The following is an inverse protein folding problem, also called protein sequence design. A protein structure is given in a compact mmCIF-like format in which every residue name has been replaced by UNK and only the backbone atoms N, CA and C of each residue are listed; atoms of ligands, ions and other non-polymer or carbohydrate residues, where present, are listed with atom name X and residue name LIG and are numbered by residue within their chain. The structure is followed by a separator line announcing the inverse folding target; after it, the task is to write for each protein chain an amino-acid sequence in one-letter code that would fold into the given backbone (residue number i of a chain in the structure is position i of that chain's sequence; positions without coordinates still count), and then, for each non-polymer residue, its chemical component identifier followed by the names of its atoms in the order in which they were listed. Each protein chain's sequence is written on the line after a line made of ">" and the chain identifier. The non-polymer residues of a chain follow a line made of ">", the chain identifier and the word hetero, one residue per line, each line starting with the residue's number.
data_IF_802865263092
#
_entry.id   IF_802865263092
#
_cell.length_a   1.000
_cell.length_b   1.000
_cell.length_c   1.000
_cell.angle_alpha   90.00
_cell.angle_beta   90.00
_cell.angle_gamma   90.00
#
_symmetry.space_group_name_H-M   'P 1'
#
loop_
_entity.id
_entity.type
_entity.pdbx_description
1 polymer ?
#
# COMPACT_ATOMS: atom_id res chain seq x y z
N UNK A 1 23.99 7.33 -23.80
CA UNK A 1 23.21 6.40 -24.46
C UNK A 1 22.71 5.55 -23.30
N UNK A 2 21.54 5.52 -23.49
CA UNK A 2 21.43 3.98 -22.43
C UNK A 2 21.66 2.63 -22.48
N UNK A 3 22.47 2.28 -22.27
CA UNK A 3 23.06 0.74 -22.56
C UNK A 3 22.42 -0.48 -21.92
N UNK A 4 21.66 -1.69 -22.77
CA UNK A 4 20.69 -2.72 -22.23
C UNK A 4 21.54 -3.78 -21.70
N UNK A 5 21.34 -3.71 -20.34
CA UNK A 5 21.75 -5.22 -19.91
C UNK A 5 21.79 -6.17 -20.49
N UNK A 6 22.23 -7.12 -21.00
CA UNK A 6 22.86 -8.28 -21.71
C UNK A 6 22.37 -9.13 -20.19
N UNK A 7 21.72 -10.21 -20.96
CA UNK A 7 20.16 -10.78 -20.40
C UNK A 7 19.40 -10.34 -19.39
N UNK A 8 18.54 -9.13 -19.75
CA UNK A 8 17.37 -8.83 -19.10
C UNK A 8 16.53 -8.96 -19.41
N UNK A 9 15.68 -9.71 -18.90
CA UNK A 9 14.35 -9.82 -19.63
C UNK A 9 13.12 -9.42 -19.92
N UNK A 10 13.20 -9.66 -21.87
CA UNK A 10 12.73 -8.86 -22.68
C UNK A 10 10.98 -8.38 -21.73
N UNK A 11 10.67 -8.94 -20.64
CA UNK A 11 9.36 -8.01 -20.04
C UNK A 11 9.79 -6.87 -19.33
N UNK A 12 10.98 -6.75 -19.06
CA UNK A 12 11.51 -5.19 -17.96
C UNK A 12 12.14 -4.34 -19.25
N UNK A 13 12.12 -4.55 -20.57
CA UNK A 13 12.78 -3.68 -21.55
C UNK A 13 11.86 -1.91 -21.34
N UNK A 14 10.37 -2.09 -21.57
CA UNK A 14 9.63 -0.75 -21.09
C UNK A 14 10.23 -0.34 -20.05
N UNK A 15 10.48 -0.84 -18.85
CA UNK A 15 11.19 -0.15 -17.09
C UNK A 15 12.42 0.07 -17.23
N UNK A 16 12.96 -0.50 -18.41
CA UNK A 16 14.83 -0.69 -18.33
C UNK A 16 15.52 0.75 -17.66
N UNK A 17 14.92 2.06 -18.27
CA UNK A 17 15.22 3.09 -17.68
C UNK A 17 15.26 3.37 -16.25
N UNK A 18 14.38 2.68 -15.36
CA UNK A 18 14.97 2.84 -13.92
C UNK A 18 15.80 2.05 -13.19
N UNK A 19 16.27 1.09 -13.72
CA UNK A 19 17.15 -0.12 -13.20
C UNK A 19 18.50 0.95 -13.00
N UNK A 20 19.32 0.71 -11.86
CA UNK A 20 19.98 1.30 -11.19
C UNK A 20 19.60 1.94 -10.00
N UNK A 21 20.78 2.34 -9.55
CA UNK A 21 20.76 3.56 -8.40
C UNK A 21 20.87 4.69 -8.12
N UNK A 22 19.53 5.68 -7.63
CA UNK A 22 18.96 7.12 -7.59
C UNK A 22 19.36 7.69 -5.76
N UNK A 23 20.20 8.85 -6.50
CA UNK A 23 20.31 9.41 -4.89
C UNK A 23 19.77 10.83 -5.40
N UNK A 24 19.31 12.02 -4.38
CA UNK A 24 19.14 13.40 -4.66
C UNK A 24 18.30 13.74 -3.73
N UNK A 25 17.35 14.72 -3.44
CA UNK A 25 16.88 15.47 -2.97
C UNK A 25 15.02 15.57 -2.97
N UNK A 26 14.32 15.99 -2.44
CA UNK A 26 12.87 16.04 -2.27
C UNK A 26 12.05 17.66 -0.70
N UNK A 27 11.22 17.59 -1.74
CA UNK A 27 10.40 18.44 -1.04
C UNK A 27 9.56 18.13 -0.33
N UNK A 28 9.22 17.60 1.31
CA UNK A 28 7.79 17.43 1.77
C UNK A 28 6.73 18.72 2.02
N UNK A 29 5.57 18.39 1.59
CA UNK A 29 4.92 19.28 1.94
C UNK A 29 3.50 18.47 2.68
N UNK A 30 2.96 18.80 3.86
CA UNK A 30 1.76 18.68 4.89
C UNK A 30 1.29 20.19 5.20
N UNK A 31 -0.09 19.35 5.89
CA UNK A 31 -0.36 20.85 6.89
C UNK A 31 -0.84 20.03 8.12
N UNK A 32 -0.40 20.75 9.25
CA UNK A 32 -0.90 20.43 10.46
C UNK A 32 -2.13 21.71 10.99
N UNK A 33 -3.29 21.27 11.41
CA UNK A 33 -4.31 22.27 10.90
C UNK A 33 -3.94 23.25 9.82
N UNK A 34 -4.40 24.47 10.14
CA UNK A 34 -4.45 25.07 8.52
C UNK A 34 -3.10 25.24 8.52
N UNK A 35 -1.97 25.34 8.99
CA UNK A 35 -0.68 25.29 8.81
C UNK A 35 -0.54 24.50 7.97
N UNK A 36 0.91 25.04 6.91
CA UNK A 36 1.18 24.64 5.73
C UNK A 36 3.17 24.41 6.30
N UNK A 37 3.31 23.13 6.40
CA UNK A 37 4.63 22.88 6.43
C UNK A 37 5.68 22.36 5.39
N UNK A 38 6.47 22.98 4.85
CA UNK A 38 7.62 22.03 3.78
C UNK A 38 8.92 22.05 4.68
N UNK A 39 9.80 20.57 4.06
CA UNK A 39 10.89 20.46 4.32
C UNK A 39 11.42 19.79 3.63
N UNK A 40 12.80 19.76 3.23
CA UNK A 40 13.90 19.17 2.40
C UNK A 40 14.23 18.08 2.78
N UNK A 41 14.52 16.73 2.44
CA UNK A 41 14.48 15.42 2.50
C UNK A 41 15.30 15.25 1.39
N UNK A 42 16.55 14.46 1.81
CA UNK A 42 17.35 13.39 0.73
C UNK A 42 16.87 12.00 0.70
N UNK A 43 16.47 11.21 -0.37
CA UNK A 43 16.42 9.94 -0.92
C UNK A 43 17.30 9.44 -1.52
N UNK A 44 17.67 7.89 -1.22
CA UNK A 44 17.84 6.96 -2.16
C UNK A 44 16.64 5.81 -2.66
N UNK A 45 17.29 5.68 -3.87
CA UNK A 45 15.92 4.44 -5.04
C UNK A 45 17.13 3.51 -5.34
N UNK A 46 16.51 2.47 -5.44
CA UNK A 46 17.52 1.44 -6.26
C UNK A 46 15.88 0.55 -6.45
N UNK A 47 16.34 0.12 -7.62
CA UNK A 47 15.78 -0.89 -8.66
C UNK A 47 16.91 -1.53 -9.41
N UNK A 48 16.57 -2.91 -9.23
CA UNK A 48 16.99 -4.13 -9.90
C UNK A 48 16.64 -5.14 -10.07
N UNK A 49 17.14 -6.51 -10.68
CA UNK A 49 16.60 -7.84 -11.25
C UNK A 49 17.13 -8.52 -11.04
N UNK A 50 16.42 -10.14 -11.37
CA UNK A 50 17.45 -11.10 -10.41
C UNK A 50 17.32 -11.86 -11.68
N UNK A 51 16.47 -11.86 -12.97
CA UNK A 51 16.18 -12.60 -14.14
C UNK A 51 14.86 -12.88 -13.83
N UNK A 52 13.67 -12.69 -13.42
CA UNK A 52 12.87 -13.24 -13.38
C UNK A 52 11.94 -11.30 -14.26
N UNK A 53 10.69 -11.30 -14.38
CA UNK A 53 10.11 -10.58 -15.39
C UNK A 53 9.30 -9.38 -14.42
N UNK A 54 10.56 -9.13 -13.37
CA UNK A 54 9.92 -7.85 -12.14
C UNK A 54 11.39 -7.00 -11.93
N UNK A 55 10.98 -5.70 -11.46
CA UNK A 55 11.75 -4.97 -10.95
C UNK A 55 12.25 -5.32 -9.03
N UNK A 56 12.78 -6.01 -8.94
CA UNK A 56 13.26 -5.37 -7.47
C UNK A 56 13.17 -3.83 -6.70
N UNK A 57 12.40 -3.26 -6.00
CA UNK A 57 12.69 -2.53 -5.88
C UNK A 57 12.74 -1.92 -4.21
N UNK A 58 13.59 -1.19 -3.85
CA UNK A 58 13.73 -0.63 -2.50
C UNK A 58 13.92 1.15 -2.37
N UNK A 59 13.60 1.68 -1.34
CA UNK A 59 13.89 3.18 -1.33
C UNK A 59 13.90 3.63 0.35
N UNK A 60 14.86 4.47 0.63
CA UNK A 60 14.93 5.37 1.93
C UNK A 60 14.94 7.18 2.02
N UNK A 61 14.31 7.54 2.59
CA UNK A 61 14.37 8.77 2.60
C UNK A 61 14.78 9.35 4.35
N UNK A 62 15.56 10.40 4.42
CA UNK A 62 16.16 11.15 5.74
C UNK A 62 15.41 12.82 5.66
N UNK A 63 14.95 13.32 6.49
CA UNK A 63 15.11 14.71 6.50
C UNK A 63 16.38 14.89 6.89
N UNK A 64 16.78 16.07 6.11
CA UNK A 64 18.05 17.07 5.95
C UNK A 64 17.80 18.35 7.11
N UNK A 65 18.87 18.66 8.06
CA UNK A 65 18.68 19.30 8.99
C UNK A 65 18.01 20.82 8.61
N UNK A 66 17.28 21.76 9.52
CA UNK A 66 16.31 22.72 8.91
C UNK A 66 17.36 23.63 9.02
N UNK A 67 17.28 24.27 7.59
CA UNK A 67 18.48 25.26 7.43
C UNK A 67 17.78 26.31 8.59
N UNK A 68 18.97 28.05 8.40
CA UNK A 68 18.64 29.09 9.11
C UNK A 68 17.62 29.61 8.54
N UNK A 69 17.67 29.52 6.91
CA UNK A 69 16.19 30.41 6.04
C UNK A 69 14.92 29.28 6.65
N UNK A 70 15.05 28.32 6.41
CA UNK A 70 13.43 27.46 7.14
C UNK A 70 13.04 27.79 8.44
N UNK A 71 14.02 28.28 9.52
CA UNK A 71 13.79 27.99 10.82
C UNK A 71 13.39 29.57 10.78
N UNK A 72 13.63 30.33 10.05
CA UNK A 72 13.14 32.26 9.82
C UNK A 72 11.58 32.24 9.07
N UNK A 73 11.92 31.28 7.83
CA UNK A 73 10.44 31.45 7.56
C UNK A 73 9.41 30.67 8.50
N UNK A 74 9.51 29.73 9.27
CA UNK A 74 8.73 28.91 10.47
C UNK A 74 8.25 29.93 11.28
N UNK A 75 9.30 31.15 11.97
CA UNK A 75 8.87 32.09 12.24
C UNK A 75 8.13 33.16 12.19
N UNK A 76 8.20 32.99 10.88
CA UNK A 76 7.31 34.49 10.51
C UNK A 76 5.58 34.06 9.95
N UNK A 77 5.65 32.93 10.60
CA UNK A 77 3.86 31.94 10.34
C UNK A 77 3.15 32.91 11.85
N UNK A 78 4.26 32.70 12.82
CA UNK A 78 4.17 32.39 14.09
C UNK A 78 3.71 34.23 15.23
N UNK A 79 3.67 35.08 14.61
CA UNK A 79 3.40 36.65 14.95
C UNK A 79 1.90 37.37 14.74
N UNK A 80 0.89 37.00 15.63
CA UNK A 80 0.07 37.80 16.11
C UNK A 80 -1.04 37.08 16.87
N UNK A 81 -1.19 37.16 18.34
CA UNK A 81 -2.36 37.45 18.77
C UNK A 81 -2.12 37.01 20.55
N UNK A 82 -2.46 37.72 20.99
CA UNK A 82 -2.53 38.22 22.49
C UNK A 82 -2.99 39.42 22.96
N UNK A 83 -4.03 39.15 24.34
CA UNK A 83 -4.72 40.27 24.91
C UNK A 83 -5.75 41.05 23.77
N UNK A 84 -6.93 41.13 23.96
CA UNK A 84 -7.93 41.02 25.70
C UNK A 84 -9.26 40.75 25.06
N UNK A 85 -10.34 40.52 25.97
CA UNK A 85 -10.58 40.32 27.14
C UNK A 85 -11.96 39.24 27.42
N UNK A 86 -12.23 39.04 28.79
CA UNK A 86 -13.12 38.19 29.37
C UNK A 86 -14.52 38.70 30.17
N UNK A 87 -15.38 39.24 30.00
CA UNK A 87 -17.19 39.20 30.36
C UNK A 87 -17.72 39.44 29.48
N UNK A 88 -19.07 38.88 29.16
CA UNK A 88 -20.02 38.06 30.77
C UNK A 88 -21.30 36.92 30.70
N UNK A 89 -21.50 37.20 31.27
CA UNK A 89 -23.06 36.32 31.17
C UNK A 89 -24.06 36.97 31.17
N UNK A 90 -25.48 36.61 31.03
CA UNK A 90 -26.73 36.26 31.66
C UNK A 90 -27.46 36.14 30.42
N UNK A 91 -28.91 34.98 30.83
CA UNK A 91 -29.90 34.78 30.81
C UNK A 91 -31.29 35.15 29.93
N UNK A 92 -31.86 33.87 29.51
CA UNK A 92 -33.19 33.97 28.51
C UNK A 92 -33.80 34.51 29.21
N UNK A 93 -34.84 35.35 28.16
CA UNK A 93 -36.37 35.85 27.87
C UNK A 93 -37.17 35.06 26.98
N UNK A 94 -38.19 35.11 27.12
CA UNK A 94 -39.10 34.80 26.29
C UNK A 94 -40.28 35.50 26.13
N UNK A 95 -41.36 36.06 25.05
CA UNK A 95 -42.62 36.05 24.77
C UNK A 95 -43.45 36.87 23.48
N UNK A 96 -44.51 36.42 23.13
CA UNK A 96 -45.13 36.89 22.23
C UNK A 96 -46.78 36.74 22.67
N UNK A 97 -47.66 37.71 22.30
CA UNK A 97 -48.44 37.51 21.33
C UNK A 97 -49.21 38.87 20.51
N UNK A 98 -50.17 38.60 19.53
CA UNK A 98 -50.67 39.82 18.97
C UNK A 98 -50.59 40.36 17.44
N UNK A 99 -51.33 39.81 16.85
CA UNK A 99 -52.67 39.46 16.16
C UNK A 99 -53.05 40.85 15.48
N UNK A 100 -53.10 41.31 13.98
CA UNK A 100 -54.51 41.20 13.54
C UNK A 100 -54.61 41.21 11.90
N UNK A 101 -55.67 40.95 11.48
CA UNK A 101 -55.92 40.87 9.90
C UNK A 101 -56.79 41.47 9.29
N UNK A 102 -55.82 41.46 7.95
CA UNK A 102 -57.09 41.92 6.48
C UNK A 102 -56.51 41.10 5.32
N UNK A 103 -56.99 40.51 4.46
CA UNK A 103 -58.21 40.62 3.39
C UNK A 103 -58.80 41.84 2.59
N UNK A 104 -58.64 42.21 1.14
CA UNK A 104 -59.11 40.45 0.46
C UNK A 104 -57.74 40.39 -0.98
N UNK A 105 -57.87 40.07 -2.25
CA UNK A 105 -59.03 39.35 -2.76
C UNK A 105 -58.16 38.45 -3.78
N UNK A 106 -59.39 38.12 -5.02
CA UNK A 106 -59.00 36.95 -5.82
C UNK A 106 -58.87 37.41 -7.48
N UNK A 107 -57.95 36.63 -8.46
CA UNK A 107 -58.46 35.56 -9.64
C UNK A 107 -57.57 35.40 -10.39
N UNK A 108 -57.88 34.00 -10.92
CA UNK A 108 -56.57 33.55 -12.02
C UNK A 108 -56.47 32.14 -12.21
N UNK A 109 -56.59 31.31 -13.45
CA UNK A 109 -56.31 30.26 -13.42
C UNK A 109 -55.70 29.72 -14.52
N UNK A 110 -54.24 29.22 -14.80
CA UNK A 110 -54.08 27.80 -15.84
C UNK A 110 -53.49 27.04 -15.23
N UNK A 111 -53.35 25.80 -15.63
CA UNK A 111 -53.24 23.97 -14.93
C UNK A 111 -51.49 23.69 -15.87
N UNK A 112 -50.87 23.27 -15.53
CA UNK A 112 -49.90 22.21 -15.44
C UNK A 112 -48.83 22.35 -14.35
N UNK A 113 -48.45 20.82 -14.11
CA UNK A 113 -48.92 19.71 -14.44
C UNK A 113 -47.90 18.30 -13.95
N UNK A 114 -46.99 18.23 -13.06
CA UNK A 114 -46.09 17.24 -12.56
C UNK A 114 -46.26 17.47 -10.83
N UNK A 115 -46.30 16.28 -10.01
CA UNK A 115 -45.95 15.50 -9.04
C UNK A 115 -45.69 14.83 -8.78
N UNK A 116 -45.35 14.42 -7.06
CA UNK A 116 -44.63 13.36 -6.57
C UNK A 116 -43.68 12.50 -7.25
N UNK A 117 -43.10 11.40 -6.50
CA UNK A 117 -43.29 11.80 -5.20
C UNK A 117 -41.78 10.46 -4.34
N UNK A 118 -41.51 10.84 -3.43
CA UNK A 118 -40.62 9.92 -2.00
C UNK A 118 -40.61 8.60 -2.55
N UNK A 119 -39.04 8.28 -2.71
CA UNK A 119 -37.96 7.01 -1.71
C UNK A 119 -38.57 5.70 -2.04
N UNK A 120 -37.70 4.99 -1.23
CA UNK A 120 -37.15 3.41 -0.36
C UNK A 120 -36.85 1.79 -1.48
N UNK A 121 -36.35 1.90 -0.53
CA UNK A 121 -35.70 0.31 -0.49
C UNK A 121 -36.04 -1.11 -1.56
N UNK A 122 -35.26 -1.39 -1.80
CA UNK A 122 -35.13 -3.24 -2.45
C UNK A 122 -33.86 -3.45 -2.73
N UNK A 123 -34.06 -4.83 -2.09
CA UNK A 123 -32.83 -5.91 -1.66
C UNK A 123 -33.06 -6.88 -3.11
N UNK A 124 -31.61 -7.69 -3.80
CA UNK A 124 -31.74 -8.24 -4.75
C UNK A 124 -31.95 -9.77 -4.40
N UNK A 125 -33.09 -9.99 -4.57
CA UNK A 125 -33.61 -11.41 -5.23
C UNK A 125 -32.92 -12.38 -6.06
N UNK A 126 -32.29 -13.77 -6.24
CA UNK A 126 -32.07 -14.60 -7.44
C UNK A 126 -33.76 -15.56 -7.75
N UNK A 127 -33.38 -15.88 -9.09
CA UNK A 127 -34.35 -16.65 -9.59
C UNK A 127 -33.81 -16.24 -11.09
N UNK A 128 -34.30 -17.72 -12.44
CA UNK A 128 -33.83 -18.63 -12.13
C UNK A 128 -33.75 -19.45 -13.68
N UNK A 129 -33.49 -20.62 -13.90
CA UNK A 129 -33.43 -21.12 -14.94
C UNK A 129 -34.91 -21.26 -16.19
N UNK A 130 -34.38 -21.67 -17.22
CA UNK A 130 -35.10 -22.71 -17.92
C UNK A 130 -34.07 -23.44 -19.03
N UNK A 131 -34.39 -24.49 -19.65
CA UNK A 131 -33.49 -25.39 -20.46
C UNK A 131 -34.17 -25.77 -21.50
N UNK A 132 -34.20 -27.02 -22.17
CA UNK A 132 -34.22 -27.72 -23.39
C UNK A 132 -33.27 -28.89 -23.47
N UNK A 133 -33.96 -30.15 -23.99
CA UNK A 133 -33.31 -31.60 -24.23
C UNK A 133 -34.09 -32.64 -25.30
N UNK A 134 -33.10 -32.98 -25.84
CA UNK A 134 -33.30 -34.48 -26.50
C UNK A 134 -32.44 -34.80 -26.97
N UNK A 135 -32.76 -36.37 -27.65
CA UNK A 135 -32.66 -37.38 -26.45
C UNK A 135 -32.81 -39.17 -27.55
N UNK A 136 -32.05 -39.92 -27.20
CA UNK A 136 -31.41 -41.44 -27.59
C UNK A 136 -30.37 -41.44 -28.48
N UNK A 137 -29.91 -42.79 -28.95
CA UNK A 137 -30.54 -43.53 -27.94
C UNK A 137 -29.20 -45.16 -28.24
N UNK A 138 -28.85 -45.63 -27.44
CA UNK A 138 -27.83 -46.93 -27.92
C UNK A 138 -27.04 -47.79 -26.91
N UNK A 139 -27.01 -48.69 -27.24
CA UNK A 139 -25.95 -49.66 -25.65
C UNK A 139 -25.52 -50.87 -25.94
N UNK A 140 -24.71 -51.27 -25.54
CA UNK A 140 -24.10 -52.89 -24.59
C UNK A 140 -22.88 -52.77 -24.22
N UNK A 141 -22.31 -53.51 -22.78
CA UNK A 141 -21.80 -53.99 -22.65
C UNK A 141 -20.14 -53.99 -22.84
N UNK A 142 -18.99 -53.95 -21.78
CA UNK A 142 -18.86 -55.61 -21.10
C UNK A 142 -18.02 -54.97 -20.06
N UNK A 143 -17.61 -55.63 -18.73
CA UNK A 143 -17.01 -55.94 -17.25
C UNK A 143 -15.71 -56.21 -17.03
N UNK A 144 -15.24 -55.09 -16.08
CA UNK A 144 -14.26 -55.60 -14.99
C UNK A 144 -13.96 -54.34 -14.33
N UNK A 145 -13.39 -54.27 -13.41
CA UNK A 145 -14.14 -55.13 -11.76
C UNK A 145 -13.09 -55.08 -10.59
N UNK A 146 -12.75 -54.26 -9.91
CA UNK A 146 -11.42 -54.13 -8.50
C UNK A 146 -12.36 -53.18 -7.01
N UNK A 147 -12.62 -53.96 -6.38
CA UNK A 147 -13.24 -53.09 -4.72
C UNK A 147 -11.95 -52.66 -4.28
N UNK A 148 -12.16 -51.62 -3.36
CA UNK A 148 -12.64 -51.41 -1.84
C UNK A 148 -12.43 -52.75 -0.99
N UNK A 149 -12.16 -52.54 0.13
CA UNK A 149 -12.69 -51.62 1.19
C UNK A 149 -11.75 -51.45 2.58
N UNK A 150 -11.77 -50.71 3.64
CA UNK A 150 -11.31 -50.38 5.09
C UNK A 150 -12.26 -49.27 5.91
N UNK A 151 -12.46 -48.95 7.08
CA UNK A 151 -12.81 -48.16 8.02
C UNK A 151 -12.99 -48.96 9.20
N UNK A 152 -13.08 -48.15 10.39
CA UNK A 152 -13.74 -48.06 11.84
C UNK A 152 -12.82 -49.24 12.53
N UNK A 153 -12.01 -48.50 13.50
CA UNK A 153 -12.51 -48.23 15.26
C UNK A 153 -12.10 -49.19 16.37
N UNK A 154 -11.40 -48.64 17.51
CA UNK A 154 -11.09 -48.90 18.72
C UNK A 154 -10.21 -50.36 19.29
N UNK A 155 -9.69 -50.17 20.39
CA UNK A 155 -9.82 -49.25 21.55
C UNK A 155 -9.33 -49.90 22.88
N UNK A 156 -8.75 -49.15 23.61
CA UNK A 156 -8.70 -49.23 25.59
C UNK A 156 -7.39 -50.10 26.26
N UNK A 157 -7.30 -49.77 27.22
CA UNK A 157 -6.46 -50.35 28.46
C UNK A 157 -5.33 -50.97 28.66
N UNK A 158 -4.03 -49.78 28.88
CA UNK A 158 -3.99 -49.92 30.67
C UNK A 158 -2.70 -51.10 31.41
N UNK A 159 -1.46 -49.90 31.66
CA UNK A 159 -0.91 -50.46 32.77
C UNK A 159 0.43 -51.36 33.46
N UNK A 160 1.25 -51.13 34.21
CA UNK A 160 1.99 -51.69 35.17
C UNK A 160 3.17 -51.89 34.46
N UNK A 161 4.63 -51.39 34.71
CA UNK A 161 5.46 -51.46 36.26
C UNK A 161 6.55 -52.62 36.42
N UNK A 162 7.73 -52.52 36.70
CA UNK A 162 8.33 -51.17 38.01
C UNK A 162 9.76 -51.22 38.45
N UNK A 163 10.25 -50.82 39.29
CA UNK A 163 11.79 -50.83 39.70
C UNK A 163 13.13 -50.60 38.74
N UNK A 164 14.75 -50.63 39.53
CA UNK A 164 14.54 -49.91 40.46
C UNK A 164 16.68 -50.31 40.68
N UNK A 165 17.09 -49.19 40.89
CA UNK A 165 18.52 -48.83 41.39
C UNK A 165 19.14 -48.73 40.52
N UNK A 166 20.77 -48.21 40.45
CA UNK A 166 21.20 -47.38 41.24
C UNK A 166 22.60 -46.83 40.96
N UNK A 167 22.87 -45.55 41.61
CA UNK A 167 24.30 -44.98 41.68
C UNK A 167 25.35 -45.53 40.52
N UNK A 168 26.83 -44.45 40.73
CA UNK A 168 27.20 -43.29 41.81
C UNK A 168 28.09 -42.40 41.04
N UNK A 169 28.32 -41.08 41.97
CA UNK A 169 29.80 -40.59 40.84
C UNK A 169 29.39 -38.74 41.30
N UNK A 170 29.91 -38.19 41.82
CA UNK A 170 29.93 -37.01 42.38
C UNK A 170 30.99 -36.23 42.38
N UNK A 171 31.25 -34.89 42.51
CA UNK A 171 31.94 -33.96 42.68
C UNK A 171 31.53 -32.50 42.46
N UNK A 172 32.12 -31.88 42.97
CA UNK A 172 31.76 -30.47 44.06
C UNK A 172 32.55 -29.28 44.22
N UNK A 173 32.70 -28.26 43.33
CA UNK A 173 32.85 -27.03 43.78
C UNK A 173 32.47 -25.72 42.80
N UNK A 174 32.37 -24.64 43.21
CA UNK A 174 32.14 -23.93 44.36
C UNK A 174 32.03 -22.30 43.53
N UNK A 175 30.71 -21.91 44.67
CA UNK A 175 30.35 -20.46 44.22
C UNK A 175 29.20 -20.09 43.54
N UNK A 176 28.55 -19.71 44.41
CA UNK A 176 28.49 -18.37 45.24
C UNK A 176 28.85 -16.98 44.60
N UNK A 177 28.07 -16.53 43.39
CA UNK A 177 27.25 -15.35 43.79
C UNK A 177 25.82 -15.52 42.95
N UNK A 178 25.23 -14.71 43.70
CA UNK A 178 23.63 -15.39 43.56
C UNK A 178 22.41 -14.05 43.60
N UNK A 179 23.10 -12.33 43.51
CA UNK A 179 22.24 -11.53 43.59
C UNK A 179 22.65 -10.23 42.82
N UNK A 180 23.21 -10.53 41.76
CA UNK A 180 23.61 -9.43 40.80
C UNK A 180 23.41 -9.81 39.55
N UNK A 181 22.10 -9.55 39.17
CA UNK A 181 22.33 -10.07 37.01
C UNK A 181 20.71 -9.21 37.01
N UNK A 182 20.44 -8.41 37.45
CA UNK A 182 19.56 -7.72 36.72
C UNK A 182 19.31 -5.87 36.46
N UNK A 183 20.03 -5.60 36.71
CA UNK A 183 20.70 -4.68 36.37
C UNK A 183 21.39 -3.76 34.94
N UNK A 184 21.79 -4.50 33.96
CA UNK A 184 22.75 -4.51 32.92
C UNK A 184 22.54 -4.08 31.49
N UNK A 185 21.17 -3.77 30.85
CA UNK A 185 21.51 -3.95 29.33
C UNK A 185 20.31 -2.30 29.10
N UNK A 186 20.33 -1.08 29.59
CA UNK A 186 19.85 0.21 29.62
C UNK A 186 20.99 0.93 28.89
N UNK A 187 20.92 0.54 27.35
CA UNK A 187 21.57 1.14 26.63
C UNK A 187 21.43 2.68 26.74
N UNK A 188 21.98 3.38 27.75
CA UNK A 188 21.87 5.07 27.74
C UNK A 188 22.71 5.69 26.11
N UNK A 189 22.06 6.18 25.55
CA UNK A 189 22.30 6.51 23.95
C UNK A 189 23.64 7.49 23.98
N UNK A 190 24.55 7.70 23.49
CA UNK A 190 25.52 9.23 24.02
C UNK A 190 25.01 10.37 23.63
N UNK A 191 24.97 11.53 24.76
CA UNK A 191 24.68 12.38 23.74
C UNK A 191 25.06 13.00 22.63
N UNK A 192 25.57 12.73 21.68
CA UNK A 192 25.98 13.09 20.23
C UNK A 192 25.06 12.90 19.05
N UNK A 193 23.95 12.75 19.38
CA UNK A 193 22.47 12.14 18.36
C UNK A 193 22.02 13.75 18.19
N UNK A 194 22.78 14.90 18.42
CA UNK A 194 22.33 15.74 18.28
C UNK A 194 23.15 17.17 17.47
N UNK A 195 24.03 16.47 16.30
CA UNK A 195 24.95 16.98 15.54
C UNK A 195 24.37 17.15 14.19
N UNK A 196 25.16 17.49 13.59
CA UNK A 196 24.26 17.77 11.85
C UNK A 196 24.14 16.69 11.23
N UNK A 197 23.48 15.67 11.88
CA UNK A 197 22.79 14.41 11.00
C UNK A 197 21.68 14.08 10.67
N UNK A 198 21.65 13.27 9.71
CA UNK A 198 20.13 13.08 8.54
C UNK A 198 19.30 11.97 9.76
N UNK A 199 17.91 12.74 9.70
CA UNK A 199 17.20 12.11 10.73
C UNK A 199 16.40 10.82 9.56
N UNK A 200 16.59 9.78 10.06
CA UNK A 200 15.96 8.18 9.10
C UNK A 200 14.18 8.99 9.21
N UNK A 201 13.72 8.74 7.73
CA UNK A 201 11.79 9.15 8.09
C UNK A 201 11.49 8.12 7.35
N UNK A 202 11.40 7.51 6.02
CA UNK A 202 10.39 6.39 5.73
C UNK A 202 11.17 5.44 4.66
N UNK A 203 10.98 4.04 4.66
CA UNK A 203 11.69 3.22 4.09
C UNK A 203 10.77 2.23 3.42
N UNK A 204 10.41 1.72 2.33
CA UNK A 204 9.42 1.14 1.48
C UNK A 204 10.36 0.33 0.69
N UNK A 205 9.67 -0.87 0.02
CA UNK A 205 10.22 -2.07 -0.60
C UNK A 205 9.04 -2.94 -1.13
N UNK A 206 9.80 -3.78 -2.59
CA UNK A 206 8.37 -4.16 -3.13
C UNK A 206 8.91 -4.45 -4.47
N UNK A 207 7.68 -4.71 -5.31
CA UNK A 207 8.21 -5.29 -6.79
C UNK A 207 7.46 -4.45 -7.64
N UNK A 208 7.62 -4.49 -9.20
CA UNK A 208 6.99 -4.04 -10.29
C UNK A 208 7.08 -4.33 -11.23
N UNK A 209 5.74 -4.98 -11.81
CA UNK A 209 6.16 -5.76 -13.30
C UNK A 209 4.95 -5.34 -14.30
N UNK A 210 4.92 -5.30 -16.02
CA UNK A 210 4.24 -5.32 -16.45
C UNK A 210 3.07 -6.28 -15.96
N UNK A 211 1.62 -5.36 -16.44
CA UNK A 211 0.33 -6.23 -15.92
C UNK A 211 -0.32 -7.26 -17.29
N UNK A 212 0.33 -8.74 -17.24
CA UNK A 212 -0.32 -9.57 -17.95
C UNK A 212 -0.87 -10.72 -17.42
N UNK A 213 -1.57 -11.45 -17.91
CA UNK A 213 -2.35 -12.68 -17.49
C UNK A 213 -0.55 -13.87 -17.33
N UNK A 214 -0.80 -14.53 -16.42
CA UNK A 214 0.17 -15.71 -15.97
C UNK A 214 -0.17 -16.54 -16.85
N UNK A 215 0.83 -17.39 -17.63
CA UNK A 215 0.22 -18.69 -18.29
C UNK A 215 1.06 -20.13 -17.99
N UNK A 216 0.89 -20.88 -18.36
CA UNK A 216 1.34 -22.42 -18.50
C UNK A 216 2.95 -22.23 -17.73
N UNK A 217 3.75 -21.41 -18.91
CA UNK A 217 5.24 -21.29 -19.08
C UNK A 217 5.31 -20.40 -17.92
N UNK A 218 4.77 -19.81 -17.07
CA UNK A 218 5.47 -18.78 -15.55
C UNK A 218 5.28 -19.83 -14.28
N UNK A 219 6.15 -19.42 -13.67
CA UNK A 219 6.36 -20.01 -12.17
C UNK A 219 4.84 -19.99 -11.38
N UNK A 220 4.44 -21.27 -11.02
CA UNK A 220 3.06 -21.18 -9.93
C UNK A 220 3.47 -20.93 -8.28
N UNK A 221 2.35 -20.61 -8.13
CA UNK A 221 2.56 -20.86 -6.63
C UNK A 221 3.21 -21.73 -5.79
N UNK A 222 3.58 -21.23 -4.57
CA UNK A 222 4.50 -22.30 -3.81
C UNK A 222 6.10 -23.14 -4.40
N UNK A 223 6.16 -22.14 -5.65
CA UNK A 223 8.02 -22.89 -6.13
C UNK A 223 7.88 -23.30 -6.78
N UNK A 224 6.67 -23.95 -7.35
CA UNK A 224 5.92 -24.75 -8.79
C UNK A 224 6.64 -24.42 -9.85
N UNK A 225 7.54 -24.26 -11.21
CA UNK A 225 7.94 -24.67 -11.97
C UNK A 225 6.70 -24.74 -13.03
N UNK A 226 6.67 -23.42 -13.84
CA UNK A 226 5.97 -23.47 -15.07
C UNK A 226 6.74 -25.00 -15.97
N UNK A 227 5.65 -25.18 -16.44
CA UNK A 227 5.27 -26.28 -17.67
C UNK A 227 5.71 -26.05 -18.95
N UNK A 228 5.33 -24.68 -19.13
CA UNK A 228 5.17 -24.73 -20.83
C UNK A 228 6.45 -23.92 -21.75
N UNK A 229 6.08 -23.45 -22.69
CA UNK A 229 7.55 -22.05 -22.95
C UNK A 229 7.13 -20.78 -22.35
N UNK A 230 8.42 -20.12 -21.60
CA UNK A 230 7.96 -19.00 -20.90
C UNK A 230 7.40 -18.05 -21.89
N UNK A 231 6.85 -17.44 -21.72
CA UNK A 231 6.21 -16.03 -22.73
C UNK A 231 7.09 -14.70 -22.96
N UNK A 232 6.82 -14.17 -23.46
CA UNK A 232 7.05 -12.68 -23.94
C UNK A 232 9.14 -13.30 -23.72
N UNK A 233 9.50 -13.74 -23.97
CA UNK A 233 10.74 -13.87 -24.46
C UNK A 233 11.46 -12.57 -25.17
N UNK A 234 10.74 -12.14 -26.01
CA UNK A 234 11.40 -11.51 -27.02
C UNK A 234 11.05 -9.89 -27.11
N UNK A 235 11.81 -9.17 -27.84
CA UNK A 235 10.29 -7.93 -27.60
C UNK A 235 9.81 -7.54 -28.70
N UNK A 236 9.35 -8.55 -29.52
CA UNK A 236 8.05 -7.93 -30.59
C UNK A 236 7.44 -9.18 -29.93
N UNK A 237 7.43 -10.04 -29.39
CA UNK A 237 6.25 -10.84 -28.15
C UNK A 237 5.76 -9.20 -27.02
N UNK A 238 6.44 -8.90 -26.50
CA UNK A 238 6.64 -7.81 -25.21
C UNK A 238 5.63 -6.77 -26.16
N UNK A 239 6.11 -6.15 -27.26
CA UNK A 239 5.25 -5.38 -27.94
C UNK A 239 3.73 -5.35 -28.19
N UNK A 240 3.48 -6.86 -27.84
CA UNK A 240 1.72 -7.60 -28.23
C UNK A 240 1.26 -6.94 -26.85
N UNK A 241 2.02 -6.71 -25.62
CA UNK A 241 1.44 -6.10 -24.05
C UNK A 241 0.82 -4.67 -24.14
N UNK A 242 0.95 -4.40 -25.78
CA UNK A 242 0.90 -2.47 -25.69
C UNK A 242 -0.67 -2.55 -25.58
N UNK A 243 -0.76 -1.50 -24.41
CA UNK A 243 -2.42 -0.60 -24.21
C UNK A 243 -2.72 -0.01 -25.44
N UNK A 244 -4.21 0.57 -25.17
CA UNK A 244 -4.73 1.08 -26.17
C UNK A 244 -4.28 2.52 -26.39
N UNK A 245 -3.48 3.07 -25.28
CA UNK A 245 -2.89 4.35 -25.68
C UNK A 245 -1.62 4.50 -26.17
N UNK A 246 -0.90 3.43 -26.85
CA UNK A 246 0.48 2.82 -26.58
C UNK A 246 1.38 2.67 -25.59
N UNK A 247 1.26 2.70 -24.38
CA UNK A 247 1.72 2.47 -23.24
C UNK A 247 2.25 0.67 -23.24
N UNK A 248 2.41 0.50 -21.95
CA UNK A 248 2.54 -0.48 -21.18
C UNK A 248 1.89 -0.53 -19.93
N UNK A 249 0.49 -1.29 -19.42
CA UNK A 249 -0.21 -1.30 -18.44
C UNK A 249 0.85 -2.02 -17.35
N UNK A 250 1.22 -1.57 -16.33
CA UNK A 250 1.87 -2.19 -15.01
C UNK A 250 1.24 -2.13 -13.63
N UNK A 251 1.81 -3.11 -12.89
CA UNK A 251 1.27 -3.55 -11.16
C UNK A 251 2.69 -2.98 -10.60
N UNK A 252 2.47 -2.77 -9.45
CA UNK A 252 3.39 -2.50 -8.08
C UNK A 252 3.11 -2.40 -6.96
N UNK A 253 3.45 -3.64 -6.26
CA UNK A 253 3.55 -3.97 -4.82
C UNK A 253 4.42 -3.22 -3.64
N UNK A 254 3.81 -1.97 -3.09
CA UNK A 254 4.72 -1.85 -1.99
C UNK A 254 4.44 -2.16 -0.84
N UNK A 255 5.50 -2.40 0.35
CA UNK A 255 5.34 -2.56 1.74
C UNK A 255 6.71 -1.66 2.50
N UNK A 256 5.66 -0.93 3.73
CA UNK A 256 5.74 -0.06 4.47
C UNK A 256 6.09 -0.71 6.01
N UNK A 257 7.41 -0.54 6.32
CA UNK A 257 7.15 -0.95 8.17
C UNK A 257 6.26 0.13 9.24
N UNK A 258 5.79 0.65 8.53
CA UNK A 258 4.60 1.53 9.57
C UNK A 258 3.40 0.79 9.14
N UNK A 259 3.40 -0.43 8.99
CA UNK A 259 2.33 -1.08 8.59
C UNK A 259 1.42 -1.19 7.62
N UNK A 260 1.56 -0.48 6.69
CA UNK A 260 0.75 -0.31 5.62
C UNK A 260 1.45 -1.11 3.91
N UNK A 261 0.55 -1.67 3.69
CA UNK A 261 0.44 -1.99 1.94
C UNK A 261 -0.08 -1.24 0.76
N UNK A 262 0.65 -1.18 0.10
CA UNK A 262 -0.14 -0.48 -1.16
C UNK A 262 0.18 -1.31 -2.55
N UNK A 263 -0.87 -1.76 -3.22
CA UNK A 263 -1.21 -2.21 -4.80
C UNK A 263 -1.08 -0.97 -5.50
N UNK A 264 -0.41 -0.75 -6.58
CA UNK A 264 -0.49 0.51 -7.41
C UNK A 264 -1.16 -0.24 -8.73
N UNK A 265 -2.12 0.36 -9.89
CA UNK A 265 -1.93 0.01 -10.85
C UNK A 265 -2.00 1.07 -12.07
N UNK A 266 -1.19 1.12 -12.98
CA UNK A 266 -1.07 2.34 -13.98
C UNK A 266 -0.39 2.06 -15.25
N UNK A 267 0.47 2.27 -16.18
CA UNK A 267 1.11 2.54 -17.37
C UNK A 267 2.71 3.14 -16.90
N UNK A 268 3.58 2.53 -17.84
CA UNK A 268 4.53 3.32 -18.27
C UNK A 268 4.91 3.30 -19.89
N UNK A 269 4.91 4.73 -20.45
CA UNK A 269 4.69 5.24 -21.90
C UNK A 269 6.22 6.14 -21.82
N UNK A 270 6.97 5.84 -22.63
CA UNK A 270 8.49 6.23 -22.71
C UNK A 270 8.93 6.47 -21.36
N UNK A 271 9.55 7.36 -21.39
CA UNK A 271 10.27 7.61 -19.89
C UNK A 271 9.49 8.65 -18.83
N UNK A 272 8.02 8.21 -18.87
CA UNK A 272 7.03 8.33 -17.70
C UNK A 272 6.40 7.47 -17.29
N UNK A 273 5.64 7.50 -16.22
CA UNK A 273 4.86 6.42 -15.42
C UNK A 273 4.31 7.19 -14.60
N UNK A 274 2.92 6.52 -14.42
CA UNK A 274 1.84 7.18 -13.94
C UNK A 274 1.06 5.91 -13.17
N UNK A 275 1.05 6.35 -11.95
CA UNK A 275 0.19 5.28 -11.10
C UNK A 275 -1.11 5.50 -10.16
N UNK A 276 -1.70 4.29 -9.88
CA UNK A 276 -2.61 4.91 -8.50
C UNK A 276 -3.11 3.97 -7.54
N UNK A 277 -3.02 3.91 -6.33
CA UNK A 277 -3.69 2.74 -5.86
C UNK A 277 -4.63 2.15 -5.93
N UNK A 278 -4.81 0.69 -6.29
CA UNK A 278 -5.68 0.17 -6.55
C UNK A 278 -6.66 -0.44 -5.26
N UNK A 279 -5.78 -1.04 -4.09
CA UNK A 279 -5.77 -1.14 -3.06
C UNK A 279 -4.54 -0.86 -2.01
N UNK A 280 -5.17 -0.33 -0.95
CA UNK A 280 -4.33 0.19 0.70
C UNK A 280 -4.62 -0.89 1.55
N UNK A 281 -3.97 -1.81 1.70
CA UNK A 281 -3.95 -2.75 3.22
C UNK A 281 -3.07 -2.04 3.88
N UNK A 282 -3.68 -2.16 5.57
CA UNK A 282 -3.20 -1.22 6.92
C UNK A 282 -3.46 -2.48 8.15
N UNK A 283 -2.35 -2.46 9.24
CA UNK A 283 -2.71 -3.48 10.15
C UNK A 283 -3.36 -2.38 10.94
N UNK A 284 -3.82 -3.22 12.33
CA UNK A 284 -4.73 -2.31 13.25
C UNK A 284 -3.93 -0.80 13.82
N UNK A 285 -2.58 -0.86 13.83
CA UNK A 285 -2.05 0.25 14.80
C UNK A 285 -1.68 1.39 13.89
N UNK A 286 -1.51 1.22 12.19
CA UNK A 286 -1.02 1.70 11.30
C UNK A 286 -2.36 3.03 11.15
N UNK A 287 -1.43 4.46 11.10
CA UNK A 287 -1.91 5.63 10.44
C UNK A 287 -2.78 5.64 9.62
N UNK A 288 -4.53 6.53 10.07
CA UNK A 288 -5.26 6.56 8.58
C UNK A 288 -4.42 7.19 7.05
N UNK A 289 -4.27 6.22 6.40
CA UNK A 289 -3.50 6.47 4.85
C UNK A 289 -4.72 5.65 4.05
N UNK A 290 -5.38 6.57 3.14
CA UNK A 290 -6.24 5.22 2.31
C UNK A 290 -6.26 5.07 0.43
N UNK A 291 -5.48 5.94 0.16
CA UNK A 291 -5.09 6.26 -1.32
C UNK A 291 -3.76 7.08 -1.62
N UNK A 292 -3.55 6.82 -2.75
CA UNK A 292 -2.32 7.10 -3.48
C UNK A 292 -2.16 7.92 -4.79
N UNK A 293 -1.47 8.46 -5.45
CA UNK A 293 -0.91 8.47 -6.82
C UNK A 293 0.37 8.60 -6.99
N UNK A 294 1.11 8.24 -8.13
CA UNK A 294 2.66 8.36 -7.88
C UNK A 294 2.93 8.97 -9.53
N UNK A 295 3.64 9.30 -9.85
CA UNK A 295 4.06 10.36 -11.15
C UNK A 295 5.52 9.83 -11.03
N UNK A 296 6.37 9.29 -12.28
CA UNK A 296 7.47 8.73 -12.03
C UNK A 296 8.27 9.38 -13.67
N UNK A 297 9.47 9.88 -14.03
CA UNK A 297 9.70 10.52 -15.00
C UNK A 297 11.14 10.55 -15.74
N UNK A 298 11.71 10.35 -16.26
CA UNK A 298 13.06 10.78 -16.55
C UNK A 298 13.52 11.98 -17.23
N UNK A 299 13.97 12.85 -17.00
CA UNK A 299 14.16 14.44 -17.63
C UNK A 299 15.86 14.76 -17.09
N UNK A 300 16.50 14.85 -18.44
CA UNK A 300 18.11 15.36 -18.27
C UNK A 300 18.97 14.53 -17.23
N UNK A 301 18.76 13.06 -17.64
CA UNK A 301 19.09 11.98 -17.23
C UNK A 301 18.94 12.05 -15.41
N UNK A 302 18.03 12.58 -15.18
CA UNK A 302 17.43 12.54 -13.70
C UNK A 302 16.20 11.84 -13.75
N UNK A 303 15.86 11.10 -12.82
CA UNK A 303 14.42 10.39 -11.82
C UNK A 303 13.80 11.73 -11.09
N UNK A 304 12.91 12.18 -11.91
CA UNK A 304 11.90 13.33 -10.99
C UNK A 304 11.05 12.32 -10.94
N UNK A 305 9.86 12.68 -9.54
CA UNK A 305 9.25 12.32 -9.22
C UNK A 305 8.06 12.82 -8.46
N UNK A 306 6.63 12.96 -8.55
CA UNK A 306 5.98 12.99 -7.76
C UNK A 306 4.46 12.25 -6.67
N UNK A 307 4.51 12.40 -5.73
CA UNK A 307 3.49 11.39 -5.44
C UNK A 307 2.37 12.39 -4.10
N UNK A 308 1.23 12.14 -4.74
CA UNK A 308 -0.12 12.93 -3.54
C UNK A 308 -0.73 11.94 -2.79
N UNK A 309 -0.84 12.03 -1.97
CA UNK A 309 -1.78 11.13 -0.70
C UNK A 309 -3.12 11.20 -0.29
N UNK A 310 -4.02 10.28 -0.09
CA UNK A 310 -5.18 10.78 0.88
C UNK A 310 -4.78 10.10 2.22
N UNK A 311 -4.44 11.11 2.72
CA UNK A 311 -4.43 10.25 4.62
C UNK A 311 -4.67 11.42 6.01
N UNK A 312 -4.57 10.69 7.00
CA UNK A 312 -5.08 11.67 8.06
C UNK A 312 -6.12 12.43 8.02
N UNK A 313 -7.29 12.06 7.38
CA UNK A 313 -8.47 12.90 7.23
C UNK A 313 -8.82 13.54 6.04
N UNK A 314 -7.64 13.76 5.40
CA UNK A 314 -7.41 14.56 4.14
C UNK A 314 -7.91 13.96 2.58
N UNK A 315 -8.21 14.36 1.82
CA UNK A 315 -8.24 14.13 0.26
C UNK A 315 -6.64 14.01 -0.39
N UNK A 316 -7.04 13.28 -1.17
CA UNK A 316 -5.77 13.12 -1.98
C UNK A 316 -5.39 14.53 -2.98
N UNK A 317 -3.70 14.53 -2.44
CA UNK A 317 -3.42 16.33 -2.55
C UNK A 317 -1.42 15.73 -2.52
N UNK A 318 -0.85 16.71 -3.15
CA UNK A 318 0.11 16.26 -2.95
C UNK A 318 1.01 16.65 -2.08
N UNK A 319 2.03 15.75 -2.19
CA UNK A 319 2.65 15.29 -0.28
C UNK A 319 4.30 15.85 -0.62
N UNK A 320 5.06 14.51 -1.85
CA UNK A 320 6.19 14.82 -1.84
C UNK A 320 6.61 14.96 -3.62
N UNK A 321 7.45 15.54 -3.54
CA UNK A 321 8.16 15.25 -5.00
C UNK A 321 9.91 15.01 -4.74
N UNK A 322 10.70 14.77 -5.25
CA UNK A 322 12.19 14.83 -6.20
C UNK A 322 12.32 14.72 -6.96
N UNK A 323 13.79 14.86 -7.21
CA UNK A 323 14.85 15.02 -8.19
C UNK A 323 16.02 14.10 -8.03
N UNK A 324 16.43 12.96 -8.10
CA UNK A 324 17.47 11.65 -8.16
C UNK A 324 18.35 12.02 -9.30
N UNK A 325 19.48 12.21 -9.19
CA UNK A 325 20.79 11.25 -10.22
C UNK A 325 20.66 10.38 -9.91
N UNK A 326 20.89 9.69 -11.03
CA UNK A 326 21.81 8.31 -11.23
C UNK A 326 23.31 8.41 -10.59
N UNK A 327 23.31 7.63 -9.61
CA UNK A 327 24.33 7.32 -8.97
C UNK A 327 25.48 5.70 -9.33
N UNK A 328 24.46 4.49 -9.80
CA UNK A 328 24.53 3.58 -9.95
C UNK A 328 24.04 2.71 -11.09
#
# INVERSE_FOLDING_TARGET
>A
MFDLPVGLPSELVPLSWLIGVWEGSGVLEYKIGDESVSRTFGHRISFSHDGLPHLNYSSYTWLEPASAADAAAGSASGTNAAEADASGSAAVGSAAPGTDAAGTDAAGTDASGAQAAVAADATSSANSADTHAASGSGAASETNAAEADADAASGADAASGADADAASGADAASGADAAASAEESASVLPPEMFSDERIPLVTETGYWRLSRHQGDGDPGPGMLPGSGERPFTSAAAVETLRNRDGGFDIEVTLVHPGGVAELYLGQVKGPRIDLATDAVLRTAGAKPYAAATRLYGLVDNHLLWAWDIAALGQDLRTHASGRLARVQ
#
